data_IF_544325232393
#
_entry.id   IF_544325232393
#
_cell.length_a   1.000
_cell.length_b   1.000
_cell.length_c   1.000
_cell.angle_alpha   90.00
_cell.angle_beta   90.00
_cell.angle_gamma   90.00
#
_symmetry.space_group_name_H-M   'P 1'
#
loop_
_entity.id
_entity.type
_entity.pdbx_description
1 polymer ?
#
# COMPACT_ATOMS: atom_id res chain seq x y z
N UNK A 1 11.20 -36.65 18.53
CA UNK A 1 9.43 -35.95 18.83
C UNK A 1 9.01 -35.78 17.57
N UNK A 2 7.91 -36.79 17.20
CA UNK A 2 7.41 -36.56 15.77
C UNK A 2 7.04 -35.49 15.19
N UNK A 3 7.21 -34.79 14.00
CA UNK A 3 7.09 -33.67 13.63
C UNK A 3 5.79 -33.52 13.38
N UNK A 4 4.69 -34.49 13.07
CA UNK A 4 3.69 -34.41 13.14
C UNK A 4 2.34 -33.68 14.18
N UNK A 5 3.02 -33.84 15.29
CA UNK A 5 2.16 -33.40 16.38
C UNK A 5 2.29 -31.82 16.48
N UNK A 6 3.51 -31.25 16.07
CA UNK A 6 3.82 -29.85 15.94
C UNK A 6 2.87 -28.70 15.27
N UNK A 7 2.20 -29.04 13.96
CA UNK A 7 1.33 -28.93 13.15
C UNK A 7 0.18 -28.54 13.17
N UNK A 8 -0.55 -29.95 13.94
CA UNK A 8 -1.98 -30.12 14.43
C UNK A 8 -1.90 -28.76 15.78
N UNK A 9 -1.01 -28.64 16.94
CA UNK A 9 -1.02 -27.54 17.81
C UNK A 9 -1.18 -26.59 17.33
N UNK A 10 -1.15 -26.15 16.35
CA UNK A 10 -0.87 -24.72 15.88
C UNK A 10 -1.44 -24.38 15.25
N UNK A 11 -2.29 -25.23 14.55
CA UNK A 11 -3.33 -25.01 13.25
C UNK A 11 -4.45 -23.39 13.92
N UNK A 12 -4.86 -23.86 15.37
CA UNK A 12 -5.90 -22.84 16.17
C UNK A 12 -5.20 -21.72 15.76
N UNK A 13 -4.06 -21.10 15.88
CA UNK A 13 -3.23 -19.89 15.90
C UNK A 13 -3.64 -19.05 14.49
N UNK A 14 -3.92 -19.70 13.33
CA UNK A 14 -4.27 -19.41 12.36
C UNK A 14 -5.62 -19.02 12.27
N UNK A 15 -6.38 -19.88 12.92
CA UNK A 15 -8.16 -19.55 12.88
C UNK A 15 -8.64 -18.21 12.76
N UNK A 16 -8.10 -17.51 14.14
CA UNK A 16 -8.46 -16.21 14.17
C UNK A 16 -8.13 -15.38 12.70
N UNK A 17 -7.03 -15.38 12.07
CA UNK A 17 -6.37 -14.94 10.97
C UNK A 17 -7.29 -15.46 9.67
N UNK A 18 -7.59 -16.98 9.55
CA UNK A 18 -8.78 -17.06 8.54
C UNK A 18 -10.23 -16.97 8.83
N UNK A 19 -10.10 -16.62 10.05
CA UNK A 19 -11.64 -15.79 10.55
C UNK A 19 -11.65 -14.14 10.11
N UNK A 20 -10.79 -13.86 10.53
CA UNK A 20 -10.41 -12.25 9.43
C UNK A 20 -10.51 -11.78 8.37
N UNK A 21 -9.78 -12.78 7.58
CA UNK A 21 -9.71 -12.84 5.91
C UNK A 21 -11.33 -12.89 5.65
N UNK A 22 -11.78 -14.30 6.09
CA UNK A 22 -12.98 -14.44 5.45
C UNK A 22 -14.10 -13.73 5.58
N UNK A 23 -14.09 -13.17 7.13
CA UNK A 23 -15.01 -11.66 7.42
C UNK A 23 -14.74 -10.35 6.44
N UNK A 24 -13.28 -10.44 6.12
CA UNK A 24 -13.00 -8.84 5.42
C UNK A 24 -13.52 -9.42 4.11
N UNK A 25 -13.39 -10.77 3.88
CA UNK A 25 -14.09 -10.96 2.28
C UNK A 25 -15.44 -10.90 2.21
N UNK A 26 -16.08 -11.28 3.36
CA UNK A 26 -17.60 -11.47 3.18
C UNK A 26 -17.87 -9.98 3.34
N UNK A 27 -17.29 -8.95 4.01
CA UNK A 27 -17.67 -7.89 3.99
C UNK A 27 -17.34 -7.17 2.30
N UNK A 28 -16.55 -7.21 1.79
CA UNK A 28 -16.49 -6.98 0.48
C UNK A 28 -17.54 -7.28 -0.24
N UNK A 29 -17.70 -8.51 -0.44
CA UNK A 29 -18.61 -9.61 -1.40
C UNK A 29 -20.11 -8.78 -1.18
N UNK A 30 -20.12 -8.54 0.48
CA UNK A 30 -21.86 -7.99 0.69
C UNK A 30 -21.88 -7.06 0.56
N UNK A 31 -21.13 -5.92 0.57
CA UNK A 31 -21.20 -4.90 0.25
C UNK A 31 -21.98 -4.28 -1.27
N UNK A 32 -23.26 -3.56 -1.32
CA UNK A 32 -23.41 -3.08 -2.83
C UNK A 32 -22.07 -1.98 -3.16
N UNK A 33 -21.59 -2.62 -4.00
CA UNK A 33 -20.94 -2.05 -5.01
C UNK A 33 -21.62 -1.69 -6.18
N UNK A 34 -22.36 -1.00 -6.02
CA UNK A 34 -22.52 0.30 -7.50
C UNK A 34 -21.46 0.95 -7.83
N UNK A 35 -20.65 0.78 -8.58
CA UNK A 35 -19.43 1.00 -8.95
C UNK A 35 -20.03 2.33 -10.22
N UNK A 36 -20.28 3.88 -10.36
CA UNK A 36 -20.76 4.83 -11.12
C UNK A 36 -19.82 4.30 -12.65
N UNK A 37 -18.37 3.80 -12.05
CA UNK A 37 -17.46 3.79 -13.04
C UNK A 37 -17.32 2.59 -13.99
N UNK A 38 -17.79 1.59 -13.52
CA UNK A 38 -17.63 -0.32 -14.30
C UNK A 38 -19.04 -0.77 -14.61
N UNK A 39 -19.25 -0.58 -16.30
CA UNK A 39 -20.86 -0.94 -16.28
C UNK A 39 -20.95 -2.83 -16.50
N UNK A 40 -19.75 -2.94 -16.71
CA UNK A 40 -20.10 -4.49 -16.87
C UNK A 40 -19.35 -5.53 -15.39
N UNK A 41 -20.49 -5.80 -14.68
CA UNK A 41 -20.79 -6.77 -13.74
C UNK A 41 -19.66 -7.58 -13.77
N UNK A 42 -19.27 -8.17 -14.67
CA UNK A 42 -18.39 -9.39 -14.42
C UNK A 42 -17.00 -8.67 -14.72
N UNK A 43 -16.55 -7.64 -14.88
CA UNK A 43 -15.35 -7.23 -14.54
C UNK A 43 -15.00 -6.55 -13.19
N UNK A 44 -16.34 -6.40 -12.06
CA UNK A 44 -16.47 -6.16 -10.73
C UNK A 44 -15.82 -7.50 -10.16
N UNK A 45 -16.92 -8.52 -10.53
CA UNK A 45 -16.62 -9.57 -9.87
C UNK A 45 -15.27 -10.09 -9.87
N UNK A 46 -14.59 -10.05 -10.92
CA UNK A 46 -13.05 -10.32 -11.33
C UNK A 46 -12.21 -10.07 -10.51
N UNK A 47 -12.57 -8.74 -10.36
CA UNK A 47 -11.75 -7.38 -9.27
C UNK A 47 -12.18 -8.13 -8.16
N UNK A 48 -13.18 -8.00 -7.84
CA UNK A 48 -13.27 -8.41 -6.43
C UNK A 48 -12.63 -10.03 -5.78
N UNK A 49 -12.92 -10.63 -6.49
CA UNK A 49 -12.55 -12.06 -6.45
C UNK A 49 -10.59 -11.92 -6.31
N UNK A 50 -10.26 -11.23 -7.37
CA UNK A 50 -8.71 -11.20 -7.48
C UNK A 50 -8.12 -10.10 -6.33
N UNK A 51 -9.08 -9.25 -5.64
CA UNK A 51 -8.63 -8.33 -4.28
C UNK A 51 -8.42 -8.86 -3.34
N UNK A 52 -9.35 -10.05 -2.78
CA UNK A 52 -9.79 -10.88 -1.83
C UNK A 52 -8.60 -11.95 -1.55
N UNK A 53 -8.51 -12.23 -3.00
CA UNK A 53 -7.26 -13.23 -3.02
C UNK A 53 -5.77 -12.96 -3.04
N UNK A 54 -5.45 -11.66 -3.08
CA UNK A 54 -4.38 -10.87 -2.98
C UNK A 54 -4.29 -10.37 -1.90
N UNK A 55 -5.24 -10.22 -0.89
CA UNK A 55 -5.00 -9.05 0.23
C UNK A 55 -5.04 -10.38 1.77
N UNK A 56 -5.38 -11.97 1.10
CA UNK A 56 -5.55 -12.65 1.59
C UNK A 56 -3.96 -13.40 1.56
N UNK A 57 -3.09 -13.58 0.47
CA UNK A 57 -1.68 -14.00 -0.09
C UNK A 57 -0.72 -12.52 1.02
N UNK A 58 -0.95 -11.67 1.26
CA UNK A 58 -0.67 -10.45 1.59
C UNK A 58 -0.28 -10.48 3.28
N UNK A 59 -1.51 -10.53 3.51
CA UNK A 59 -1.83 -10.83 5.13
C UNK A 59 -1.07 -12.61 5.41
N UNK A 60 -1.45 -13.56 4.67
CA UNK A 60 -0.41 -14.92 5.13
C UNK A 60 0.81 -14.74 4.71
N UNK A 61 1.51 -13.68 4.16
CA UNK A 61 2.68 -13.53 3.42
C UNK A 61 3.59 -12.60 4.44
N UNK A 62 2.97 -11.53 5.23
CA UNK A 62 3.14 -10.80 6.11
C UNK A 62 3.60 -11.58 6.97
N UNK A 63 2.35 -12.30 8.09
CA UNK A 63 2.23 -12.82 9.16
C UNK A 63 3.42 -13.55 9.08
N UNK A 64 3.46 -15.03 8.06
CA UNK A 64 4.74 -15.33 7.80
C UNK A 64 5.83 -14.69 8.29
N UNK A 65 6.22 -13.72 7.67
CA UNK A 65 7.74 -12.89 7.64
C UNK A 65 7.61 -12.61 9.42
N UNK A 66 6.95 -12.14 9.58
CA UNK A 66 6.86 -11.53 11.31
C UNK A 66 6.62 -12.91 12.07
N UNK A 67 6.49 -14.36 12.00
CA UNK A 67 6.90 -15.27 12.84
C UNK A 67 7.77 -16.21 12.41
N UNK A 68 8.37 -15.82 11.28
CA UNK A 68 9.50 -15.77 10.55
C UNK A 68 10.70 -15.50 11.89
N UNK A 69 10.61 -14.48 11.65
CA UNK A 69 11.57 -13.45 12.53
C UNK A 69 11.13 -13.03 13.78
N UNK A 70 10.78 -13.94 14.31
CA UNK A 70 9.88 -14.05 15.56
C UNK A 70 10.92 -15.32 16.26
N UNK A 71 11.15 -16.22 15.44
CA UNK A 71 11.91 -17.77 15.75
C UNK A 71 12.88 -17.07 16.21
N UNK A 72 13.59 -16.58 16.32
CA UNK A 72 15.35 -15.83 16.25
C UNK A 72 16.14 -17.81 16.88
N UNK A 73 17.25 -17.33 16.68
CA UNK A 73 18.71 -18.24 17.05
C UNK A 73 18.09 -18.41 18.61
N UNK A 74 18.23 -19.45 19.23
CA UNK A 74 18.88 -19.92 20.65
C UNK A 74 17.73 -19.61 21.26
N UNK A 75 16.20 -19.19 21.70
CA UNK A 75 14.96 -18.79 22.51
C UNK A 75 14.29 -19.83 22.92
N UNK A 76 13.86 -20.22 24.43
CA UNK A 76 13.60 -21.09 24.68
C UNK A 76 11.75 -21.05 24.78
N UNK A 77 11.98 -19.59 24.21
CA UNK A 77 9.98 -19.57 24.35
C UNK A 77 9.59 -19.69 22.76
N UNK A 78 8.47 -20.13 22.97
CA UNK A 78 7.25 -20.08 21.49
C UNK A 78 7.10 -19.03 20.51
N UNK A 79 7.05 -19.15 19.42
CA UNK A 79 7.26 -17.82 18.17
C UNK A 79 5.55 -16.85 19.01
N UNK A 80 4.76 -17.70 19.68
CA UNK A 80 3.50 -17.49 19.64
C UNK A 80 3.44 -16.96 20.63
N UNK A 81 3.91 -17.07 21.92
CA UNK A 81 3.98 -16.18 23.09
C UNK A 81 4.94 -15.31 22.79
N UNK A 82 6.18 -14.74 22.18
CA UNK A 82 6.75 -13.87 21.69
C UNK A 82 6.03 -12.75 20.72
N UNK A 83 5.17 -13.15 19.88
CA UNK A 83 3.56 -12.45 19.26
C UNK A 83 3.14 -11.84 20.20
N UNK A 84 2.24 -12.84 20.87
CA UNK A 84 1.40 -11.99 22.08
C UNK A 84 2.57 -10.96 23.06
N UNK A 85 3.50 -11.31 22.80
CA UNK A 85 4.51 -10.21 24.07
C UNK A 85 4.15 -8.99 23.48
N UNK A 86 4.73 -9.16 22.02
CA UNK A 86 4.90 -8.22 21.14
C UNK A 86 3.17 -7.70 21.06
N UNK A 87 2.42 -7.77 20.49
CA UNK A 87 0.86 -7.32 21.15
C UNK A 87 0.79 -6.52 22.24
N UNK A 88 1.07 -7.44 23.26
CA UNK A 88 0.71 -6.90 24.70
C UNK A 88 1.75 -5.63 24.93
N UNK A 89 2.73 -5.85 24.47
CA UNK A 89 3.80 -4.63 24.80
C UNK A 89 3.40 -3.37 23.36
N UNK A 90 2.99 -3.71 22.64
CA UNK A 90 2.12 -2.35 21.50
C UNK A 90 1.36 -1.83 21.98
N UNK A 91 0.21 -2.92 23.11
CA UNK A 91 -0.86 -1.74 23.12
C UNK A 91 -0.65 -1.03 24.64
N UNK A 92 0.28 -1.90 25.53
CA UNK A 92 0.23 -0.66 26.66
C UNK A 92 1.71 0.02 25.60
N UNK A 93 2.41 -0.16 24.89
CA UNK A 93 2.82 1.78 24.28
C UNK A 93 1.89 2.70 24.17
N UNK A 94 0.64 2.16 23.53
CA UNK A 94 -0.06 3.01 23.01
C UNK A 94 -0.75 3.43 24.16
N UNK A 95 -0.96 3.12 24.96
CA UNK A 95 -1.51 3.33 26.33
C UNK A 95 -0.82 3.75 27.42
N UNK A 96 0.45 4.44 26.95
CA UNK A 96 1.61 4.89 28.08
C UNK A 96 1.30 6.19 27.51
N UNK A 97 2.17 7.21 28.58
CA UNK A 97 2.86 8.65 28.11
C UNK A 97 4.08 8.64 27.33
N UNK A 98 4.58 7.15 26.80
CA UNK A 98 5.44 7.35 25.43
C UNK A 98 5.22 6.88 24.55
N UNK A 99 3.76 6.95 24.53
CA UNK A 99 3.22 7.06 22.96
C UNK A 99 3.48 8.47 22.19
N UNK A 100 3.88 9.53 22.57
CA UNK A 100 4.00 10.78 21.97
C UNK A 100 5.29 10.90 21.12
N UNK A 101 6.41 9.96 22.35
CA UNK A 101 7.80 9.86 21.89
C UNK A 101 7.88 8.84 20.94
N UNK A 102 7.06 7.91 21.01
CA UNK A 102 7.61 6.86 20.04
C UNK A 102 6.53 7.07 18.44
N UNK A 103 5.62 8.09 18.43
CA UNK A 103 5.04 8.56 17.45
C UNK A 103 6.06 9.74 16.64
N UNK A 104 6.32 10.62 17.78
CA UNK A 104 7.48 11.23 17.27
C UNK A 104 9.03 10.67 16.78
N UNK A 105 9.95 9.67 17.38
CA UNK A 105 10.41 9.14 16.52
C UNK A 105 9.93 8.33 15.12
N UNK A 106 8.93 7.31 15.43
CA UNK A 106 8.14 7.20 13.94
C UNK A 106 8.18 7.80 12.84
N UNK A 107 7.40 8.90 12.80
CA UNK A 107 7.58 10.33 11.55
C UNK A 107 8.80 10.84 11.56
N UNK A 108 9.70 10.91 12.61
CA UNK A 108 10.69 11.42 11.74
C UNK A 108 12.01 10.61 11.55
N UNK A 109 11.98 9.36 12.11
CA UNK A 109 12.72 8.56 11.55
C UNK A 109 12.11 6.83 10.71
N UNK A 110 10.94 6.62 10.47
CA UNK A 110 10.19 6.10 9.59
C UNK A 110 10.07 6.67 8.17
N UNK A 111 8.95 7.67 8.65
CA UNK A 111 8.50 8.25 7.62
C UNK A 111 9.36 9.88 6.78
N UNK A 112 9.90 10.52 8.01
CA UNK A 112 10.84 11.61 7.47
C UNK A 112 12.15 11.10 6.45
N UNK A 113 12.57 9.63 7.39
CA UNK A 113 13.71 9.13 7.08
C UNK A 113 14.92 10.00 7.40
N UNK A 114 15.09 10.54 8.34
CA UNK A 114 15.74 11.43 9.00
C UNK A 114 17.34 10.94 9.11
N UNK A 115 17.64 9.51 9.05
CA UNK A 115 19.09 9.23 9.25
C UNK A 115 19.49 8.78 7.40
N UNK A 116 18.23 8.99 6.70
CA UNK A 116 18.94 8.93 5.26
C UNK A 116 19.28 9.89 4.56
N UNK A 117 18.47 11.31 5.51
CA UNK A 117 18.70 12.46 4.65
C UNK A 117 20.66 12.48 5.40
N UNK A 118 20.68 12.47 6.08
CA UNK A 118 22.07 12.90 7.00
C UNK A 118 23.02 11.89 5.89
N UNK A 119 23.01 11.04 5.43
CA UNK A 119 23.71 10.03 4.54
C UNK A 119 23.52 11.08 2.74
N UNK A 120 22.52 10.83 2.00
CA UNK A 120 22.53 11.58 0.80
C UNK A 120 20.90 12.11 1.20
N UNK A 121 20.77 12.99 0.35
CA UNK A 121 19.66 14.17 -0.15
C UNK A 121 19.13 13.33 -1.10
N UNK A 122 19.91 13.08 -2.39
CA UNK A 122 19.06 12.76 -3.33
C UNK A 122 18.40 11.19 -3.05
N UNK A 123 19.34 10.29 -2.15
CA UNK A 123 18.30 9.10 -1.91
C UNK A 123 17.46 9.36 -0.73
N UNK A 124 17.36 10.26 -0.23
CA UNK A 124 16.43 10.98 0.66
C UNK A 124 15.55 11.32 -0.17
N UNK A 125 15.24 12.13 -0.70
CA UNK A 125 14.61 12.47 -1.69
C UNK A 125 13.39 11.68 -2.73
N UNK A 126 14.36 10.85 -3.27
CA UNK A 126 14.19 9.36 -3.90
C UNK A 126 12.88 9.05 -3.13
N UNK A 127 13.26 7.98 -1.93
CA UNK A 127 12.42 7.32 -1.30
C UNK A 127 11.41 8.53 -0.48
N UNK A 128 11.90 9.53 -0.25
CA UNK A 128 10.29 10.18 0.92
C UNK A 128 9.32 10.37 -0.39
N UNK A 129 9.79 10.59 -1.56
CA UNK A 129 8.34 10.78 -2.72
C UNK A 129 8.30 9.23 -3.09
N UNK A 130 8.72 8.24 -2.97
CA UNK A 130 7.90 7.40 -3.02
C UNK A 130 7.13 6.64 -2.24
N UNK A 131 7.64 6.52 -0.92
CA UNK A 131 7.28 6.13 0.68
C UNK A 131 5.92 7.21 0.68
N UNK A 132 6.24 8.13 0.75
CA UNK A 132 5.19 9.57 0.76
C UNK A 132 3.98 9.47 0.25
N UNK A 133 4.24 9.11 -1.41
CA UNK A 133 3.31 8.65 -2.10
C UNK A 133 2.65 7.56 -1.93
N UNK A 134 3.50 6.63 -1.50
CA UNK A 134 2.82 5.56 -1.22
C UNK A 134 1.82 5.65 -0.27
N UNK A 135 2.08 6.53 0.85
CA UNK A 135 1.42 6.21 1.99
C UNK A 135 0.44 7.23 2.25
N UNK A 136 0.06 8.20 1.36
CA UNK A 136 -0.84 9.14 1.02
C UNK A 136 -1.60 8.24 -0.20
N UNK A 137 -1.34 7.41 -0.82
CA UNK A 137 -2.20 6.89 -1.81
C UNK A 137 -2.91 5.78 -0.95
N UNK A 138 -2.16 4.98 -0.12
CA UNK A 138 -3.46 4.37 0.68
C UNK A 138 -3.95 4.86 1.56
N UNK A 139 -3.98 5.81 2.42
CA UNK A 139 -4.72 6.56 3.21
C UNK A 139 -5.84 7.19 2.51
N UNK A 140 -5.59 7.83 1.80
CA UNK A 140 -6.73 8.46 0.60
C UNK A 140 -7.64 7.22 0.39
N UNK A 141 -7.28 6.41 -0.38
CA UNK A 141 -7.55 5.13 -0.56
C UNK A 141 -9.14 4.50 0.18
N UNK A 142 -8.38 3.96 1.71
CA UNK A 142 -8.58 4.21 2.93
C UNK A 142 -10.12 4.88 3.17
N UNK A 143 -9.51 6.39 2.74
CA UNK A 143 -10.47 7.59 3.41
C UNK A 143 -11.42 7.63 2.74
N UNK A 144 -11.58 7.28 1.14
CA UNK A 144 -12.62 7.40 0.01
C UNK A 144 -13.34 6.45 0.52
N UNK A 145 -12.81 4.78 0.33
CA UNK A 145 -13.17 4.20 1.11
C UNK A 145 -14.79 3.92 2.19
N UNK A 146 -14.03 4.32 3.31
CA UNK A 146 -14.62 4.29 4.38
C UNK A 146 -15.75 5.66 4.28
N UNK A 147 -15.24 6.85 3.28
CA UNK A 147 -16.31 8.06 3.50
C UNK A 147 -17.82 7.59 2.30
N UNK A 148 -17.32 7.29 1.45
CA UNK A 148 -18.27 6.66 0.08
C UNK A 148 -18.94 5.42 0.69
N UNK A 149 -18.60 4.32 0.77
CA UNK A 149 -18.99 3.11 0.79
C UNK A 149 -19.63 2.68 1.99
N UNK A 150 -18.96 3.02 3.00
CA UNK A 150 -19.65 2.48 4.40
C UNK A 150 -20.48 4.27 5.08
N UNK A 151 -19.85 5.39 5.26
CA UNK A 151 -20.20 6.39 5.71
C UNK A 151 -21.73 7.19 4.94
N UNK A 152 -21.49 6.95 3.58
CA UNK A 152 -22.55 8.13 2.56
C UNK A 152 -22.12 9.49 2.62
N UNK A 153 -20.74 9.81 2.69
CA UNK A 153 -20.44 10.86 3.21
C UNK A 153 -20.57 11.94 2.25
N UNK A 154 -21.75 12.94 1.95
CA UNK A 154 -22.41 13.63 1.26
C UNK A 154 -21.10 14.95 0.57
N UNK A 155 -20.12 15.61 1.15
CA UNK A 155 -18.99 15.79 0.01
C UNK A 155 -18.18 14.94 -0.42
N UNK A 156 -17.96 13.87 0.28
CA UNK A 156 -17.36 12.67 -0.75
C UNK A 156 -17.82 12.26 -1.62
N UNK A 157 -18.98 12.05 -1.99
CA UNK A 157 -20.36 11.98 -3.02
C UNK A 157 -20.62 13.21 -3.92
N UNK A 158 -21.17 13.58 -3.65
CA UNK A 158 -21.90 15.15 -4.33
C UNK A 158 -20.47 15.93 -5.28
N UNK A 159 -21.06 15.55 -6.58
CA UNK A 159 -20.32 16.76 -7.12
C UNK A 159 -19.97 18.36 -7.00
N UNK A 160 -18.46 18.68 -6.97
CA UNK A 160 -17.83 19.92 -6.32
C UNK A 160 -17.99 19.97 -4.84
N UNK A 161 -18.31 18.23 -4.42
CA UNK A 161 -17.79 18.45 -2.72
C UNK A 161 -16.21 18.43 -2.31
N UNK A 162 -15.89 19.83 -1.68
CA UNK A 162 -14.76 19.76 -0.90
C UNK A 162 -13.88 18.46 -0.68
N UNK A 163 -14.33 17.96 -0.25
CA UNK A 163 -13.62 16.30 0.10
C UNK A 163 -13.36 15.33 -0.91
N UNK A 164 -14.10 15.63 -2.15
CA UNK A 164 -13.66 14.88 -3.30
C UNK A 164 -13.18 15.25 -3.96
N UNK A 165 -13.09 17.04 -3.87
CA UNK A 165 -11.65 17.57 -5.13
C UNK A 165 -10.64 17.37 -4.31
N UNK A 166 -10.35 17.51 -3.04
CA UNK A 166 -9.40 17.88 -2.32
C UNK A 166 -8.51 16.36 -1.68
N UNK A 167 -9.06 15.48 -1.58
CA UNK A 167 -8.91 14.01 -1.26
C UNK A 167 -8.52 13.23 -2.61
N UNK A 168 -10.30 12.75 -3.21
CA UNK A 168 -10.23 11.94 -4.55
C UNK A 168 -9.25 12.32 -5.48
N UNK A 169 -9.76 13.65 -5.97
CA UNK A 169 -9.13 13.84 -7.12
C UNK A 169 -7.70 14.56 -6.92
N UNK A 170 -7.72 15.61 -6.52
CA UNK A 170 -5.99 16.08 -6.60
C UNK A 170 -5.52 15.79 -5.34
N UNK A 171 -5.73 14.94 -4.49
CA UNK A 171 -5.28 14.44 -3.40
C UNK A 171 -4.33 12.44 -3.94
N UNK A 172 -5.00 11.98 -5.01
CA UNK A 172 -4.63 11.18 -5.82
C UNK A 172 -3.54 11.65 -6.49
N UNK A 173 -3.76 12.20 -7.28
CA UNK A 173 -3.19 13.01 -7.87
C UNK A 173 -1.87 13.30 -7.69
N UNK A 174 -1.69 14.17 -6.51
CA UNK A 174 -0.42 14.65 -5.92
C UNK A 174 0.25 13.28 -5.50
N UNK A 175 -0.50 12.53 -5.15
CA UNK A 175 0.03 11.05 -4.03
C UNK A 175 0.67 10.16 -5.38
N UNK A 176 0.33 10.29 -6.75
CA UNK A 176 0.78 9.61 -7.69
C UNK A 176 2.06 10.39 -8.51
N UNK A 177 1.47 11.61 -8.53
CA UNK A 177 2.93 12.47 -9.34
C UNK A 177 4.08 12.28 -8.03
N UNK A 178 3.74 11.93 -7.17
CA UNK A 178 5.30 11.90 -5.77
C UNK A 178 5.49 10.21 -6.19
N UNK A 179 5.26 9.29 -6.53
CA UNK A 179 5.25 8.22 -6.62
C UNK A 179 6.06 8.29 -7.97
N UNK A 180 5.68 9.12 -9.20
CA UNK A 180 5.94 9.09 -10.57
C UNK A 180 7.33 9.86 -10.19
N UNK A 181 7.71 10.42 -9.63
CA UNK A 181 9.04 11.46 -9.59
C UNK A 181 9.99 10.85 -8.85
N UNK A 182 9.50 10.06 -7.61
CA UNK A 182 10.47 9.40 -7.30
C UNK A 182 10.92 7.83 -7.68
N UNK A 183 10.03 7.40 -8.36
CA UNK A 183 10.12 6.07 -9.00
C UNK A 183 11.07 6.34 -10.59
N UNK A 184 10.78 7.49 -11.30
CA UNK A 184 11.82 8.19 -12.58
C UNK A 184 13.16 8.32 -11.77
N UNK A 185 13.27 8.73 -10.90
CA UNK A 185 14.21 8.84 -10.01
C UNK A 185 15.21 7.99 -9.98
N UNK A 186 14.91 6.73 -9.07
CA UNK A 186 15.24 5.27 -9.42
C UNK A 186 15.61 4.30 -10.06
N UNK A 187 14.64 4.76 -11.30
CA UNK A 187 14.66 4.32 -12.49
C UNK A 187 16.07 4.92 -13.71
N UNK A 188 16.12 6.09 -13.13
CA UNK A 188 17.34 6.66 -13.78
C UNK A 188 18.78 6.10 -13.37
N UNK A 189 18.44 6.05 -12.19
CA UNK A 189 19.97 5.98 -11.39
C UNK A 189 20.17 4.47 -11.15
N UNK A 190 18.96 3.81 -11.38
CA UNK A 190 19.43 2.31 -11.45
C UNK A 190 19.68 1.54 -12.82
N UNK A 191 18.92 2.04 -13.76
CA UNK A 191 19.26 1.80 -15.25
C UNK A 191 20.19 2.56 -15.92
N UNK A 192 20.13 3.84 -15.87
CA UNK A 192 21.00 4.58 -16.70
C UNK A 192 22.36 5.13 -16.17
N UNK A 193 22.34 5.72 -14.59
CA UNK A 193 23.46 6.18 -14.21
C UNK A 193 24.40 4.93 -13.54
N UNK A 194 23.79 3.84 -13.52
CA UNK A 194 24.90 2.79 -12.75
C UNK A 194 25.88 3.08 -11.88
N UNK A 195 25.24 3.40 -10.26
CA UNK A 195 26.72 3.73 -9.85
C UNK A 195 27.09 2.29 -9.69
N UNK A 196 28.53 2.20 -9.96
CA UNK A 196 29.74 1.29 -9.22
C UNK A 196 29.20 0.46 -7.84
N UNK A 197 28.58 0.96 -6.97
CA UNK A 197 28.35 0.70 -5.49
C UNK A 197 27.12 -0.50 -5.51
N UNK A 198 25.92 -0.35 -6.50
CA UNK A 198 25.00 -0.92 -6.54
C UNK A 198 24.76 -1.83 -7.90
N UNK A 199 24.33 -2.86 -6.85
CA UNK A 199 24.50 -4.06 -8.39
C UNK A 199 23.14 -4.07 -8.42
N UNK A 200 22.65 -4.07 -9.46
CA UNK A 200 20.70 -4.59 -9.85
C UNK A 200 20.98 -5.72 -9.93
N UNK A 201 20.23 -5.96 -8.55
CA UNK A 201 19.46 -7.53 -8.93
C UNK A 201 18.03 -7.35 -9.58
N UNK A 202 17.85 -8.16 -10.29
CA UNK A 202 16.60 -8.79 -11.18
C UNK A 202 15.31 -8.45 -10.19
N UNK A 203 15.36 -8.82 -8.51
CA UNK A 203 14.13 -8.28 -8.35
C UNK A 203 13.99 -6.95 -7.59
N UNK A 204 15.04 -6.26 -7.46
CA UNK A 204 14.83 -4.80 -7.51
C UNK A 204 14.41 -4.04 -8.47
N UNK A 205 15.02 -4.57 -9.78
CA UNK A 205 14.47 -3.71 -11.11
C UNK A 205 12.90 -4.19 -11.23
N UNK A 206 12.52 -5.46 -11.08
CA UNK A 206 11.42 -6.13 -11.11
C UNK A 206 10.48 -4.94 -10.55
N UNK A 207 10.40 -4.78 -8.99
CA UNK A 207 10.10 -4.37 -8.19
C UNK A 207 9.87 -2.26 -8.66
N UNK A 208 10.96 -1.66 -9.07
CA UNK A 208 10.68 -0.36 -9.88
C UNK A 208 10.11 -0.44 -10.70
N UNK A 209 10.06 -1.14 -11.66
CA UNK A 209 9.31 -1.08 -12.74
C UNK A 209 7.96 -1.66 -13.09
N UNK A 210 7.82 -2.67 -12.37
CA UNK A 210 5.93 -2.53 -11.32
C UNK A 210 5.49 -1.81 -10.45
N UNK A 211 6.28 -1.35 -9.84
CA UNK A 211 5.15 0.18 -9.11
C UNK A 211 4.92 0.85 -10.43
N UNK A 212 6.27 1.26 -11.52
CA UNK A 212 6.13 2.35 -12.31
C UNK A 212 5.05 2.10 -13.07
N UNK A 213 4.69 0.98 -13.45
CA UNK A 213 3.46 0.32 -14.41
C UNK A 213 2.27 0.37 -13.69
N UNK A 214 2.23 0.35 -12.73
CA UNK A 214 1.37 0.69 -11.74
C UNK A 214 1.05 2.15 -11.77
N UNK A 215 1.77 2.51 -11.23
CA UNK A 215 1.17 4.37 -11.08
C UNK A 215 0.91 4.56 -12.60
N UNK A 216 1.72 4.60 -13.38
CA UNK A 216 1.44 4.97 -15.06
C UNK A 216 0.21 4.21 -15.35
N UNK A 217 0.01 3.30 -15.37
CA UNK A 217 -1.28 2.94 -15.47
C UNK A 217 -2.68 3.41 -15.18
N UNK A 218 -2.45 4.06 -13.90
CA UNK A 218 -3.46 4.89 -13.37
C UNK A 218 -3.81 6.15 -13.91
N UNK A 219 -2.24 7.11 -13.95
CA UNK A 219 -2.34 7.96 -14.95
C UNK A 219 -3.17 7.60 -16.32
N UNK A 220 -2.75 6.86 -16.88
CA UNK A 220 -3.36 6.48 -18.40
C UNK A 220 -4.83 5.97 -18.52
N UNK A 221 -5.30 5.11 -17.19
CA UNK A 221 -7.19 5.25 -17.06
C UNK A 221 -7.40 6.62 -16.45
N UNK A 222 -7.01 6.98 -15.58
CA UNK A 222 -7.77 8.63 -15.47
C UNK A 222 -7.67 9.28 -17.01
N UNK A 223 -7.05 9.18 -17.30
CA UNK A 223 -6.75 10.20 -19.13
C UNK A 223 -7.73 9.59 -19.76
N UNK A 224 -7.89 8.30 -19.96
CA UNK A 224 -8.61 7.42 -20.67
C UNK A 224 -10.32 7.48 -20.37
N UNK A 225 -10.29 7.55 -18.73
CA UNK A 225 -11.89 8.06 -18.67
C UNK A 225 -11.84 9.55 -18.81
N UNK A 226 -11.40 11.12 -18.98
CA UNK A 226 -11.17 11.87 -19.36
C UNK A 226 -11.74 12.34 -20.60
N UNK A 227 -11.18 11.59 -21.59
CA UNK A 227 -10.78 11.58 -22.91
C UNK A 227 -11.98 10.89 -23.58
N UNK A 228 -13.01 9.45 -22.88
CA UNK A 228 -13.86 9.06 -23.20
C UNK A 228 -15.72 9.60 -22.29
N UNK A 229 -15.00 10.81 -21.63
CA UNK A 229 -16.48 11.17 -21.63
C UNK A 229 -17.10 10.16 -20.13
N UNK A 230 -16.66 9.51 -19.50
CA UNK A 230 -16.83 8.44 -18.62
C UNK A 230 -17.53 9.23 -17.38
N UNK A 231 -18.74 9.01 -16.64
CA UNK A 231 -19.28 9.83 -15.47
C UNK A 231 -18.45 9.38 -14.45
N UNK A 232 -18.23 10.89 -13.56
CA UNK A 232 -17.19 10.92 -12.61
C UNK A 232 -15.96 11.17 -13.16
N UNK A 233 -15.52 11.42 -14.46
CA UNK A 233 -13.88 11.88 -14.11
C UNK A 233 -14.15 13.44 -15.36
N UNK A 234 -15.19 13.89 -16.00
CA UNK A 234 -15.24 14.87 -16.80
C UNK A 234 -15.55 15.99 -16.26
N UNK A 235 -15.76 16.03 -14.45
CA UNK A 235 -16.12 16.86 -13.58
C UNK A 235 -14.86 17.24 -12.68
N UNK A 236 -14.49 18.67 -12.84
CA UNK A 236 -13.40 19.24 -11.89
C UNK A 236 -11.81 18.46 -12.53
N UNK A 237 -11.58 18.61 -13.78
CA UNK A 237 -10.34 18.11 -14.46
C UNK A 237 -9.48 19.20 -14.13
N UNK A 238 -9.49 19.86 -13.16
CA UNK A 238 -8.15 21.03 -12.58
C UNK A 238 -7.76 20.09 -11.90
N UNK A 239 -8.38 19.97 -11.47
CA UNK A 239 -7.80 18.84 -9.96
C UNK A 239 -7.03 17.77 -10.45
N UNK A 240 -7.51 16.97 -11.73
CA UNK A 240 -6.65 15.81 -12.28
C UNK A 240 -5.98 15.98 -13.35
N UNK A 241 -4.96 16.78 -12.74
CA UNK A 241 -3.76 17.74 -13.94
C UNK A 241 -2.81 16.63 -14.76
N UNK A 242 -2.45 15.79 -14.49
CA UNK A 242 -1.79 14.75 -15.22
C UNK A 242 -2.45 13.59 -15.84
N UNK A 243 -3.97 13.32 -15.25
CA UNK A 243 -4.20 12.50 -15.76
C UNK A 243 -5.68 13.45 -17.22
N UNK A 244 -5.45 14.83 -16.77
CA UNK A 244 -6.27 16.05 -17.96
C UNK A 244 -5.08 15.48 -19.32
N UNK A 245 -3.61 15.92 -19.04
CA UNK A 245 -2.47 16.12 -19.72
C UNK A 245 -3.01 14.85 -20.60
N UNK A 246 -2.84 13.63 -20.12
CA UNK A 246 -2.88 12.64 -21.17
C UNK A 246 -3.93 12.63 -21.44
N UNK A 247 -5.20 12.94 -21.48
CA UNK A 247 -6.53 12.85 -22.39
C UNK A 247 -6.71 13.88 -23.28
N UNK A 248 -5.27 15.01 -23.47
CA UNK A 248 -5.02 15.78 -24.58
C UNK A 248 -4.85 15.14 -25.77
N UNK A 249 -3.86 13.45 -25.42
CA UNK A 249 -3.30 13.29 -26.34
C UNK A 249 -3.91 11.61 -27.16
N UNK A 250 -5.20 11.11 -25.98
CA UNK A 250 -5.72 10.09 -26.34
C UNK A 250 -7.03 10.41 -27.14
N UNK A 251 -7.48 9.39 -27.94
CA UNK A 251 -8.54 9.66 -28.33
C UNK A 251 -9.84 9.06 -27.70
N UNK A 252 -10.81 9.96 -28.11
CA UNK A 252 -12.75 9.73 -27.34
C UNK A 252 -12.82 8.09 -27.41
N UNK A 253 -12.12 7.17 -28.35
CA UNK A 253 -13.22 6.30 -28.40
C UNK A 253 -11.90 5.23 -27.62
N UNK A 254 -11.03 5.87 -26.56
CA UNK A 254 -10.61 4.84 -25.40
C UNK A 254 -11.40 4.50 -24.39
N UNK A 255 -12.61 5.43 -23.97
CA UNK A 255 -13.75 4.88 -23.47
C UNK A 255 -14.23 3.96 -23.74
N UNK A 256 -14.23 3.33 -24.81
CA UNK A 256 -14.66 1.97 -25.15
C UNK A 256 -14.19 0.85 -24.66
N UNK A 257 -12.83 1.20 -24.17
CA UNK A 257 -11.80 0.49 -23.39
C UNK A 257 -11.23 0.42 -22.01
N UNK A 258 -12.18 1.67 -21.57
CA UNK A 258 -12.24 2.27 -20.50
C UNK A 258 -12.30 0.83 -18.76
N UNK A 259 -13.39 -0.06 -19.15
CA UNK A 259 -13.59 -1.11 -18.12
C UNK A 259 -12.83 -2.18 -18.21
N UNK A 260 -11.95 -2.41 -19.40
CA UNK A 260 -11.21 -3.47 -19.60
C UNK A 260 -9.62 -2.86 -18.94
N UNK A 261 -9.42 -1.67 -19.31
CA UNK A 261 -7.88 -0.81 -18.60
C UNK A 261 -8.26 -0.92 -17.37
N UNK A 262 -9.66 -0.66 -16.77
CA UNK A 262 -9.91 -0.20 -15.06
C UNK A 262 -9.15 -1.78 -14.66
N UNK A 263 -9.97 -2.95 -15.29
CA UNK A 263 -9.32 -4.57 -14.42
C UNK A 263 -8.26 -4.69 -14.45
N UNK A 264 -7.32 -4.36 -15.56
CA UNK A 264 -6.40 -4.43 -15.89
C UNK A 264 -4.94 -3.79 -14.67
N UNK A 265 -5.56 -2.77 -14.62
CA UNK A 265 -4.97 -1.79 -13.31
C UNK A 265 -5.38 -2.30 -11.89
N UNK A 266 -6.26 -2.71 -11.78
CA UNK A 266 -6.81 -2.95 -10.24
C UNK A 266 -6.13 -4.43 -9.99
N UNK A 267 -6.19 -5.46 -11.55
CA UNK A 267 -5.86 -6.79 -11.21
C UNK A 267 -3.84 -6.73 -10.92
N UNK A 268 -3.45 -5.57 -11.46
CA UNK A 268 -2.04 -4.98 -11.46
C UNK A 268 -1.72 -4.59 -10.19
N UNK A 269 -2.47 -3.43 -9.24
CA UNK A 269 -2.32 -3.22 -8.47
C UNK A 269 -2.51 -4.17 -6.97
N UNK A 270 -3.53 -5.26 -7.02
CA UNK A 270 -3.96 -6.38 -6.21
C UNK A 270 -2.67 -6.83 -5.87
N UNK A 271 -2.04 -7.67 -7.24
CA UNK A 271 -1.11 -8.11 -7.88
C UNK A 271 0.34 -7.56 -6.66
N UNK A 272 0.90 -6.15 -6.78
CA UNK A 272 1.34 -5.45 -6.21
C UNK A 272 1.51 -5.12 -4.67
N UNK A 273 0.39 -5.27 -4.02
CA UNK A 273 -0.04 -6.00 -2.51
C UNK A 273 0.14 -6.93 -2.51
N UNK A 274 -0.19 -7.79 -3.13
CA UNK A 274 0.56 -9.57 -2.72
C UNK A 274 1.86 -9.99 -2.86
N UNK A 275 2.22 -8.93 -3.86
CA UNK A 275 4.20 -9.07 -3.74
C UNK A 275 4.84 -8.52 -2.84
N UNK A 276 4.35 -7.42 -1.79
CA UNK A 276 5.23 -6.97 -1.23
C UNK A 276 5.70 -7.99 0.35
N UNK A 277 4.80 -8.92 0.35
CA UNK A 277 5.49 -10.00 1.61
C UNK A 277 6.73 -10.58 0.88
N UNK A 278 6.55 -10.64 -0.25
CA UNK A 278 7.39 -11.64 -1.26
C UNK A 278 8.90 -11.23 -1.77
N UNK A 279 9.27 -9.80 -1.79
CA UNK A 279 9.88 -8.65 -2.16
C UNK A 279 10.95 -8.06 -1.29
N UNK A 280 11.71 -7.35 -1.87
CA UNK A 280 12.71 -6.38 -1.13
C UNK A 280 11.15 -4.84 -0.77
N UNK A 281 10.22 -4.49 -1.21
CA UNK A 281 9.43 -4.13 -0.87
C UNK A 281 9.08 -3.77 0.70
N UNK A 282 8.79 -5.44 0.69
CA UNK A 282 8.84 -5.37 2.76
C UNK A 282 9.51 -4.57 3.50
N UNK A 283 10.05 -3.90 2.94
CA UNK A 283 11.21 -3.16 3.77
C UNK A 283 10.02 -2.27 4.45
N UNK A 284 9.11 -1.62 3.93
CA UNK A 284 8.52 -0.45 3.99
C UNK A 284 7.51 -0.45 5.11
N UNK A 285 7.29 -2.21 5.46
CA UNK A 285 6.39 -2.52 6.84
C UNK A 285 6.90 -2.70 7.87
N UNK A 286 8.96 -3.39 7.28
CA UNK A 286 9.79 -4.05 8.73
C UNK A 286 10.87 -2.89 8.86
N UNK A 287 10.87 -2.21 8.48
CA UNK A 287 12.04 -0.81 9.07
C UNK A 287 11.20 -0.10 9.90
N UNK A 288 9.95 0.27 9.95
CA UNK A 288 9.22 1.11 10.86
C UNK A 288 9.59 0.23 12.44
N UNK A 289 9.21 -1.00 12.43
CA UNK A 289 8.73 -2.10 13.20
C UNK A 289 10.28 -2.02 13.90
N UNK A 290 11.12 -2.08 13.14
CA UNK A 290 12.80 -2.43 13.58
C UNK A 290 12.89 -1.03 14.62
N UNK A 291 13.05 -0.31 13.43
CA UNK A 291 13.22 1.06 14.61
C UNK A 291 12.56 1.25 15.71
N UNK A 292 11.40 0.92 16.04
CA UNK A 292 10.22 1.42 17.23
C UNK A 292 10.68 0.45 18.08
N UNK A 293 11.15 -0.87 17.91
CA UNK A 293 11.69 -1.88 18.44
C UNK A 293 13.04 -1.82 19.12
N UNK A 294 13.82 -1.44 18.08
CA UNK A 294 15.01 -0.28 18.52
C UNK A 294 15.28 0.88 19.57
N UNK A 295 14.60 1.63 19.59
CA UNK A 295 13.97 2.60 20.13
C UNK A 295 13.85 2.18 21.88
N UNK A 296 12.79 1.15 21.64
CA UNK A 296 12.16 0.68 23.21
C UNK A 296 13.61 0.04 24.07
N UNK A 297 13.87 -1.14 22.95
CA UNK A 297 15.23 -1.99 23.86
C UNK A 297 16.29 -1.24 24.43
N UNK A 298 17.02 -0.02 23.35
CA UNK A 298 17.95 0.49 23.84
C UNK A 298 17.47 1.60 25.38
N UNK A 299 16.26 2.02 26.08
CA UNK A 299 15.85 2.67 27.05
C UNK A 299 16.05 1.45 28.10
N UNK A 300 15.36 0.42 27.88
CA UNK A 300 15.26 -0.65 28.73
C UNK A 300 16.70 -1.17 29.25
N UNK A 301 17.85 -1.08 28.58
CA UNK A 301 19.14 -1.66 28.80
C UNK A 301 19.89 -0.15 29.79
N UNK A 302 19.52 0.91 29.66
CA UNK A 302 19.88 1.80 30.16
C UNK A 302 19.27 2.86 31.47
N UNK A 303 18.77 1.71 31.74
CA UNK A 303 18.07 1.93 33.42
C UNK A 303 18.11 0.40 34.17
#
# INVERSE_FOLDING_TARGET
MPEGRYLSERAWLYVPFFLAVLLVSAIILLLPYDTVYVRDRTYLLAFLVTVVSCTAIFLLGTLYNILFWMRGKGLVTSPERRLLGLVWKALRLVLSRMFTKALAVFFRDALYLSKLKGRSASRWFMHLMILGGFLLMFAFDLLVTLSMDILEYGPMIDEGGWAKLWVRDFGFELAGAMMLVGLTIAAVRRFILRPRIVRTELPDAASILFLLAVVLGGFILEGMGIAGGIPGHTQDIEYSFLGYAISLVLPASSGDWYDAAWLIHGIMSALLIAYIPFSKLFHMIATPIVIELEGMMSKEVRR
#
